data_IF_803157687809
#
_entry.id   IF_803157687809
#
_cell.length_a   1.000
_cell.length_b   1.000
_cell.length_c   1.000
_cell.angle_alpha   90.00
_cell.angle_beta   90.00
_cell.angle_gamma   90.00
#
_symmetry.space_group_name_H-M   'P 1'
#
loop_
_entity.id
_entity.type
_entity.pdbx_description
1 polymer ?
#
# COMPACT_ATOMS: atom_id res chain seq x y z
N UNK A 1 -14.01 -17.69 -4.40
CA UNK A 1 -13.74 -16.18 -4.08
C UNK A 1 -13.31 -15.71 -5.03
N UNK A 2 -13.77 -15.22 -6.45
CA UNK A 2 -13.07 -14.91 -7.67
C UNK A 2 -11.90 -13.77 -6.90
N UNK A 3 -10.86 -13.96 -7.90
CA UNK A 3 -9.60 -13.11 -7.86
C UNK A 3 -10.47 -11.47 -8.74
N UNK A 4 -10.50 -10.65 -7.83
CA UNK A 4 -10.42 -9.06 -8.14
C UNK A 4 -9.16 -8.86 -9.33
N UNK A 5 -9.53 -7.99 -10.29
CA UNK A 5 -9.18 -7.84 -11.62
C UNK A 5 -8.61 -6.39 -11.36
N UNK A 6 -7.15 -5.86 -12.17
CA UNK A 6 -7.05 -4.59 -11.62
C UNK A 6 -7.89 -3.53 -12.21
N UNK A 7 -9.00 -3.71 -13.09
CA UNK A 7 -9.81 -3.35 -13.70
C UNK A 7 -10.81 -2.67 -12.72
N UNK A 8 -11.52 -3.81 -11.86
CA UNK A 8 -12.50 -3.78 -10.67
C UNK A 8 -11.86 -3.10 -9.70
N UNK A 9 -10.51 -2.94 -9.46
CA UNK A 9 -10.06 -2.26 -8.33
C UNK A 9 -10.09 -0.98 -8.85
N UNK A 10 -9.08 -0.46 -10.46
CA UNK A 10 -9.43 0.80 -10.46
C UNK A 10 -10.57 1.37 -10.52
N UNK A 11 -11.38 1.06 -11.02
CA UNK A 11 -13.09 1.01 -10.75
C UNK A 11 -13.25 1.73 -9.90
N UNK A 12 -13.34 0.75 -8.35
CA UNK A 12 -13.65 1.21 -7.35
C UNK A 12 -13.11 2.55 -6.65
N UNK A 13 -11.60 2.59 -6.78
CA UNK A 13 -10.85 4.02 -6.93
C UNK A 13 -11.66 4.92 -7.02
N UNK A 14 -11.75 5.05 -8.93
CA UNK A 14 -12.62 5.93 -9.34
C UNK A 14 -14.12 6.20 -8.76
N UNK A 15 -15.08 5.38 -8.44
CA UNK A 15 -16.00 5.43 -7.69
C UNK A 15 -16.13 6.09 -6.53
N UNK A 16 -15.23 5.83 -5.72
CA UNK A 16 -15.08 6.54 -4.56
C UNK A 16 -14.13 7.59 -4.76
N UNK A 17 -13.31 7.97 -5.50
CA UNK A 17 -12.92 9.28 -5.54
C UNK A 17 -13.75 10.53 -6.13
N UNK A 18 -14.84 10.13 -7.11
CA UNK A 18 -16.15 11.05 -7.50
C UNK A 18 -17.12 10.86 -6.59
N UNK A 19 -17.05 10.63 -5.74
CA UNK A 19 -17.80 11.24 -4.10
C UNK A 19 -17.48 12.23 -3.81
N UNK A 20 -15.94 12.73 -3.72
CA UNK A 20 -15.11 13.47 -2.96
C UNK A 20 -14.86 14.69 -3.56
N UNK A 21 -14.75 14.44 -4.65
CA UNK A 21 -14.35 15.44 -6.00
C UNK A 21 -15.26 15.66 -6.73
N UNK A 22 -15.82 16.72 -7.13
CA UNK A 22 -16.97 17.43 -8.20
C UNK A 22 -15.98 16.93 -9.40
N UNK A 23 -16.94 16.11 -10.25
CA UNK A 23 -16.55 15.87 -11.33
C UNK A 23 -17.20 15.97 -12.35
N UNK A 24 -16.68 16.91 -13.61
CA UNK A 24 -17.24 17.07 -15.19
C UNK A 24 -18.65 16.77 -15.41
N UNK A 25 -19.42 17.10 -16.02
CA UNK A 25 -20.60 16.41 -15.86
C UNK A 25 -20.49 15.66 -17.61
N UNK A 26 -21.29 14.46 -17.74
CA UNK A 26 -20.93 13.53 -18.92
C UNK A 26 -21.46 12.15 -18.42
N UNK A 27 -21.45 11.24 -19.15
CA UNK A 27 -21.37 9.98 -19.22
C UNK A 27 -19.76 8.91 -18.64
N UNK A 28 -20.08 8.61 -17.63
CA UNK A 28 -18.55 7.73 -16.83
C UNK A 28 -18.69 6.65 -18.52
N UNK A 29 -17.64 5.80 -18.79
CA UNK A 29 -17.29 4.70 -19.18
C UNK A 29 -16.28 4.27 -19.09
N UNK A 30 -16.18 2.92 -18.46
CA UNK A 30 -14.47 2.70 -18.23
C UNK A 30 -13.86 1.55 -19.21
N UNK A 31 -12.45 1.37 -19.23
CA UNK A 31 -11.83 1.31 -20.70
C UNK A 31 -10.44 0.69 -20.02
N UNK A 32 -9.64 0.44 -20.57
CA UNK A 32 -8.14 0.22 -20.51
C UNK A 32 -7.46 1.23 -20.85
N UNK A 33 -7.31 1.95 -21.74
CA UNK A 33 -6.76 3.06 -22.34
C UNK A 33 -7.27 4.18 -22.91
N UNK A 34 -7.84 5.05 -22.04
CA UNK A 34 -7.90 5.54 -20.53
C UNK A 34 -8.31 4.12 -19.65
N UNK A 35 -8.32 4.08 -18.83
CA UNK A 35 -9.14 3.51 -17.62
C UNK A 35 -10.18 4.09 -17.36
N UNK A 36 -10.80 5.36 -17.44
CA UNK A 36 -11.94 5.88 -17.04
C UNK A 36 -12.38 6.92 -18.72
N UNK A 37 -13.38 7.26 -18.99
CA UNK A 37 -13.92 8.47 -20.32
C UNK A 37 -14.60 8.60 -20.07
N UNK A 38 -14.64 10.11 -19.53
CA UNK A 38 -15.64 11.10 -18.82
C UNK A 38 -16.40 11.65 -20.36
N UNK A 39 -17.65 11.52 -21.02
CA UNK A 39 -18.19 11.50 -22.32
C UNK A 39 -19.34 12.84 -21.49
N UNK A 40 -18.80 14.03 -21.35
CA UNK A 40 -19.32 15.24 -21.54
C UNK A 40 -19.39 16.31 -22.78
N UNK A 41 -19.52 17.62 -22.46
CA UNK A 41 -19.11 18.67 -23.81
C UNK A 41 -17.61 18.91 -24.13
N UNK A 42 -16.57 18.50 -23.05
CA UNK A 42 -15.67 18.24 -23.69
C UNK A 42 -15.05 16.38 -23.26
N UNK A 43 -14.63 15.36 -23.56
CA UNK A 43 -14.77 14.45 -23.77
C UNK A 43 -13.26 14.54 -22.84
N UNK A 44 -12.95 13.40 -21.25
CA UNK A 44 -12.27 13.51 -20.34
C UNK A 44 -11.83 12.11 -20.57
N UNK A 45 -10.93 11.91 -20.61
CA UNK A 45 -9.53 10.72 -20.33
C UNK A 45 -8.93 10.52 -19.36
N UNK A 46 -9.31 9.69 -17.93
CA UNK A 46 -8.59 9.43 -16.77
C UNK A 46 -7.70 8.10 -16.35
N UNK A 47 -6.65 8.53 -16.32
CA UNK A 47 -5.62 7.26 -16.13
C UNK A 47 -5.32 7.28 -14.54
N UNK A 48 -5.97 5.99 -14.50
CA UNK A 48 -5.50 6.03 -12.64
C UNK A 48 -4.25 4.99 -12.54
N UNK A 49 -3.52 5.84 -11.76
CA UNK A 49 -2.13 4.91 -10.91
C UNK A 49 -2.52 4.91 -9.54
N UNK A 50 -1.82 3.35 -8.86
CA UNK A 50 -1.31 3.30 -7.78
C UNK A 50 0.19 4.36 -7.08
N UNK A 51 0.07 5.27 -6.29
CA UNK A 51 0.93 5.84 -5.82
C UNK A 51 2.06 5.24 -4.83
N UNK A 52 2.54 3.81 -5.58
CA UNK A 52 3.86 3.54 -4.88
C UNK A 52 5.09 4.58 -4.38
N UNK A 53 5.33 3.87 -2.52
CA UNK A 53 6.31 4.43 -2.34
C UNK A 53 8.08 4.42 -2.97
N UNK A 54 8.01 3.22 -3.77
CA UNK A 54 8.99 2.51 -4.39
C UNK A 54 8.36 1.73 -5.68
N UNK A 55 9.65 1.87 -6.05
CA UNK A 55 8.64 0.77 -7.98
C UNK A 55 9.06 -0.63 -7.18
N UNK A 56 8.22 -1.40 -7.71
CA UNK A 56 7.70 -2.73 -6.84
C UNK A 56 8.57 -3.76 -7.65
N UNK A 57 9.34 -3.16 -8.61
CA UNK A 57 11.11 -4.51 -8.92
C UNK A 57 11.99 -4.19 -7.86
N UNK A 58 11.57 -3.49 -7.14
CA UNK A 58 12.76 -3.27 -6.09
C UNK A 58 12.66 -4.22 -4.67
N UNK A 59 14.10 -4.95 -4.83
CA UNK A 59 13.64 -6.00 -3.67
C UNK A 59 13.06 -5.63 -2.32
N UNK A 60 13.31 -4.74 -1.97
CA UNK A 60 12.96 -3.52 -0.64
C UNK A 60 11.81 -3.20 -0.40
N UNK A 61 11.04 -3.20 -1.33
CA UNK A 61 9.32 -2.58 -1.90
C UNK A 61 8.68 -3.24 -0.95
N UNK A 62 7.70 -2.11 -0.03
CA UNK A 62 6.55 -2.78 0.36
C UNK A 62 5.96 -4.02 -0.40
N UNK A 63 5.68 -3.77 -1.84
CA UNK A 63 5.48 -4.52 -2.18
C UNK A 63 5.53 -5.62 -2.87
N UNK A 64 6.78 -6.14 -2.51
CA UNK A 64 7.62 -7.50 -2.01
C UNK A 64 7.88 -7.96 -0.81
N UNK A 65 7.82 -6.75 0.12
CA UNK A 65 8.21 -7.26 1.10
C UNK A 65 6.18 -7.87 2.27
N UNK A 66 5.74 -7.23 1.45
CA UNK A 66 4.33 -7.40 2.68
C UNK A 66 3.79 -8.94 2.08
N UNK A 67 3.85 -9.51 1.15
CA UNK A 67 3.42 -10.55 0.56
C UNK A 67 4.56 -11.73 1.49
N UNK A 68 5.91 -10.81 1.59
CA UNK A 68 7.20 -12.27 2.32
C UNK A 68 7.02 -12.03 3.65
N UNK A 69 6.44 -10.79 4.21
CA UNK A 69 5.90 -10.77 5.65
C UNK A 69 4.45 -11.24 6.35
N UNK A 70 3.75 -11.46 5.10
CA UNK A 70 3.18 -12.14 5.57
C UNK A 70 2.65 -13.90 5.43
N UNK A 71 3.59 -14.15 4.76
CA UNK A 71 4.09 -15.79 4.91
C UNK A 71 5.11 -16.17 5.93
N UNK A 72 6.00 -15.48 6.57
CA UNK A 72 6.38 -15.27 7.71
C UNK A 72 5.52 -15.55 8.63
N UNK A 73 4.59 -14.95 8.63
CA UNK A 73 3.60 -14.74 9.59
C UNK A 73 2.81 -15.88 9.84
N UNK A 74 2.12 -16.34 8.81
CA UNK A 74 1.71 -17.62 8.39
C UNK A 74 2.05 -18.75 8.74
N UNK A 75 3.44 -18.86 8.25
CA UNK A 75 4.15 -20.32 8.20
C UNK A 75 4.90 -20.20 10.44
N UNK A 76 4.80 -19.46 10.80
CA UNK A 76 4.79 -18.61 12.68
C UNK A 76 3.73 -19.09 13.05
N UNK A 77 2.62 -18.99 13.04
CA UNK A 77 1.79 -18.81 13.78
C UNK A 77 1.24 -20.73 12.96
N UNK A 78 1.57 -21.17 12.46
CA UNK A 78 1.64 -22.92 11.74
C UNK A 78 2.40 -23.51 13.05
N UNK A 79 3.69 -23.19 13.05
CA UNK A 79 4.59 -24.00 13.86
C UNK A 79 4.57 -23.53 15.66
N UNK A 80 3.74 -22.54 15.80
CA UNK A 80 3.28 -22.25 17.35
C UNK A 80 2.48 -23.37 17.70
N UNK A 81 1.07 -22.96 16.91
CA UNK A 81 0.06 -24.23 17.15
C UNK A 81 0.69 -25.78 17.29
N UNK A 82 1.49 -26.21 15.96
CA UNK A 82 2.45 -27.51 15.76
C UNK A 82 3.11 -27.93 17.37
N UNK A 83 3.37 -26.73 17.87
CA UNK A 83 3.97 -27.19 18.84
C UNK A 83 3.42 -27.19 20.54
N UNK A 84 2.03 -27.06 20.15
CA UNK A 84 1.09 -26.98 20.95
C UNK A 84 0.46 -25.32 21.56
N UNK A 85 0.94 -24.36 21.45
CA UNK A 85 1.01 -23.13 21.31
C UNK A 85 -0.60 -23.16 21.35
N UNK A 86 -0.56 -22.08 22.59
CA UNK A 86 -2.08 -21.53 22.78
C UNK A 86 -2.94 -20.48 21.98
N UNK A 87 -3.78 -20.61 21.48
CA UNK A 87 -4.93 -19.44 20.45
C UNK A 87 -4.68 -18.39 21.67
N UNK A 88 -3.77 -17.10 20.59
CA UNK A 88 -3.55 -15.95 20.85
C UNK A 88 -3.50 -14.95 20.14
N UNK A 89 -3.60 -13.65 19.78
CA UNK A 89 -3.72 -12.85 19.46
C UNK A 89 -2.11 -11.62 19.38
N UNK A 90 -1.55 -12.01 18.07
CA UNK A 90 -0.58 -11.56 18.46
C UNK A 90 -0.12 -10.35 17.20
N UNK A 91 0.25 -8.93 17.36
CA UNK A 91 1.03 -8.33 16.18
C UNK A 91 2.80 -8.28 16.12
N UNK A 92 2.85 -8.17 14.76
CA UNK A 92 4.09 -8.48 14.62
C UNK A 92 4.14 -7.08 13.81
N UNK A 93 5.78 -6.19 14.03
CA UNK A 93 5.98 -5.29 13.39
C UNK A 93 7.72 -5.54 12.55
N UNK A 94 7.78 -5.56 11.57
CA UNK A 94 8.75 -5.85 10.71
C UNK A 94 9.40 -4.18 10.32
N UNK A 95 11.15 -4.62 10.72
CA UNK A 95 12.10 -3.86 10.53
C UNK A 95 12.08 -3.04 8.80
N UNK A 96 11.57 -2.26 8.41
CA UNK A 96 11.63 -1.88 7.33
C UNK A 96 12.87 -1.38 6.43
N UNK A 97 13.98 -1.54 7.23
CA UNK A 97 15.60 -1.30 7.11
C UNK A 97 15.92 -2.37 6.67
N UNK A 98 15.66 -3.57 7.17
CA UNK A 98 16.17 -4.67 7.19
C UNK A 98 14.83 -5.75 6.37
N UNK A 99 14.97 -5.90 4.84
CA UNK A 99 13.90 -6.64 4.07
C UNK A 99 14.53 -7.80 4.29
N UNK A 100 13.27 -8.85 4.05
CA UNK A 100 13.59 -9.83 4.32
C UNK A 100 13.93 -10.41 2.78
N UNK A 101 15.22 -11.15 3.19
CA UNK A 101 15.39 -12.34 2.19
C UNK A 101 15.02 -13.48 2.01
N UNK A 102 14.47 -14.05 0.61
CA UNK A 102 14.10 -15.31 0.65
C UNK A 102 14.69 -16.26 1.00
N UNK A 103 15.57 -16.38 1.16
CA UNK A 103 16.70 -17.91 1.62
C UNK A 103 16.20 -17.41 3.36
N UNK A 104 16.05 -16.39 4.02
CA UNK A 104 15.66 -16.45 5.47
C UNK A 104 13.95 -16.80 5.84
N UNK A 105 12.80 -16.83 5.19
CA UNK A 105 12.05 -16.81 5.14
C UNK A 105 11.76 -17.66 6.48
N UNK A 106 11.96 -19.54 6.45
CA UNK A 106 11.70 -20.23 7.07
C UNK A 106 12.34 -20.08 8.87
N UNK A 107 13.82 -19.64 8.12
CA UNK A 107 14.43 -19.61 9.63
C UNK A 107 13.67 -18.08 10.45
N UNK A 108 12.90 -16.93 9.68
CA UNK A 108 13.05 -16.23 10.53
C UNK A 108 11.31 -16.73 11.43
N UNK A 109 10.72 -17.61 10.51
CA UNK A 109 8.77 -18.00 10.42
C UNK A 109 9.50 -18.75 12.39
N UNK A 110 10.36 -19.51 12.14
CA UNK A 110 10.88 -20.79 13.51
C UNK A 110 11.56 -19.47 14.46
N UNK A 111 12.00 -18.80 14.33
CA UNK A 111 12.52 -17.73 15.37
C UNK A 111 11.57 -17.23 15.87
N UNK A 112 10.44 -16.50 15.03
CA UNK A 112 9.01 -15.77 15.53
C UNK A 112 8.12 -16.55 16.33
N UNK A 113 7.89 -17.81 15.73
CA UNK A 113 7.36 -19.05 16.61
C UNK A 113 7.83 -19.24 17.93
N UNK A 114 9.17 -19.63 18.00
CA UNK A 114 9.76 -19.71 19.68
C UNK A 114 9.35 -18.79 20.66
N UNK A 115 9.74 -17.22 19.70
CA UNK A 115 9.49 -15.78 20.66
C UNK A 115 7.87 -16.02 21.29
N UNK A 116 7.36 -16.05 20.58
CA UNK A 116 5.83 -16.12 20.70
C UNK A 116 5.52 -17.07 21.62
N UNK A 117 6.08 -18.49 21.74
CA UNK A 117 5.96 -19.40 22.21
C UNK A 117 6.30 -18.61 24.17
N UNK A 118 7.09 -18.07 23.91
CA UNK A 118 8.06 -17.71 25.11
C UNK A 118 6.96 -16.20 25.65
N UNK A 119 6.55 -15.55 24.76
CA UNK A 119 5.53 -14.29 25.13
C UNK A 119 4.15 -15.02 25.51
N UNK A 120 4.06 -15.83 25.03
CA UNK A 120 2.53 -16.38 25.09
C UNK A 120 2.35 -16.78 26.80
N UNK A 121 3.47 -17.02 27.74
CA UNK A 121 3.40 -17.85 28.96
C UNK A 121 2.75 -16.03 29.78
N UNK A 122 3.28 -15.08 29.10
CA UNK A 122 3.03 -13.67 30.26
C UNK A 122 0.94 -13.60 29.92
N UNK A 123 0.69 -13.27 30.94
CA UNK A 123 -1.00 -12.98 31.42
C UNK A 123 -1.28 -11.65 31.35
N UNK A 124 -0.63 -10.69 31.41
CA UNK A 124 -0.27 -8.98 31.14
C UNK A 124 -0.24 -8.86 29.96
N UNK A 125 0.02 -7.65 28.89
CA UNK A 125 -0.28 -7.39 27.82
C UNK A 125 1.75 -6.75 27.50
N UNK A 126 2.59 -7.25 27.02
CA UNK A 126 3.76 -7.01 27.11
C UNK A 126 3.90 -7.18 24.98
N UNK A 127 5.43 -6.30 25.38
CA UNK A 127 5.34 -5.33 23.64
C UNK A 127 7.07 -6.36 23.86
N UNK A 128 8.04 -7.30 23.15
CA UNK A 128 9.22 -7.05 22.74
C UNK A 128 9.32 -7.20 21.54
N UNK A 129 10.50 -5.65 21.96
CA UNK A 129 11.20 -4.36 20.95
C UNK A 129 12.54 -5.21 20.30
N UNK A 130 12.83 -5.26 19.55
CA UNK A 130 14.50 -5.71 18.85
C UNK A 130 14.68 -7.20 19.29
N UNK A 131 13.31 -8.11 19.25
CA UNK A 131 13.39 -9.37 19.93
C UNK A 131 14.69 -9.67 19.77
N UNK A 132 15.65 -10.01 19.01
CA UNK A 132 16.70 -10.61 18.74
C UNK A 132 17.67 -10.38 17.69
N UNK A 133 18.88 -10.15 18.10
CA UNK A 133 20.17 -9.26 17.27
C UNK A 133 20.14 -10.29 16.29
N UNK A 134 20.10 -11.32 16.21
CA UNK A 134 19.93 -12.29 14.94
C UNK A 134 19.05 -12.18 13.87
N UNK A 135 18.08 -11.61 14.34
CA UNK A 135 16.70 -11.12 13.36
C UNK A 135 16.10 -9.69 12.98
N UNK A 136 17.35 -8.98 12.69
CA UNK A 136 17.31 -7.69 12.51
C UNK A 136 15.84 -7.29 11.66
N UNK A 137 15.22 -8.34 10.86
CA UNK A 137 13.90 -8.23 10.46
C UNK A 137 12.68 -8.04 11.29
N UNK A 138 13.23 -8.22 12.72
CA UNK A 138 12.21 -8.00 13.49
C UNK A 138 12.36 -6.68 14.18
N UNK A 139 10.81 -6.12 14.27
CA UNK A 139 10.89 -5.14 14.94
C UNK A 139 10.39 -5.08 16.43
N UNK A 140 8.93 -5.59 16.26
CA UNK A 140 8.80 -6.05 17.42
C UNK A 140 7.81 -6.58 17.56
N UNK A 141 7.10 -7.35 18.93
CA UNK A 141 5.84 -8.42 18.98
C UNK A 141 5.51 -8.21 19.97
N UNK A 142 3.94 -7.31 19.66
CA UNK A 142 3.12 -7.43 20.63
C UNK A 142 2.19 -8.70 21.28
N UNK A 143 1.66 -8.90 22.63
CA UNK A 143 0.99 -9.53 23.02
C UNK A 143 -0.08 -9.01 23.67
N UNK A 144 -1.44 -9.31 24.02
CA UNK A 144 -2.57 -8.70 24.83
C UNK A 144 -2.60 -9.34 26.29
N UNK A 145 -1.43 -10.53 26.65
CA UNK A 145 -1.88 -11.15 27.33
C UNK A 145 -2.94 -12.22 27.35
N UNK A 146 -4.08 -12.34 27.20
CA UNK A 146 -5.23 -12.77 26.76
C UNK A 146 -5.03 -13.65 25.76
N UNK A 147 -5.90 -15.13 26.23
CA UNK A 147 -6.20 -15.98 25.53
C UNK A 147 -7.40 -15.92 25.12
N UNK A 148 -7.61 -16.32 23.61
CA UNK A 148 -9.07 -16.43 22.73
C UNK A 148 -9.23 -17.60 22.14
N UNK A 149 -10.80 -17.52 21.53
CA UNK A 149 -11.09 -18.91 20.82
C UNK A 149 -10.30 -19.30 19.58
N UNK A 150 -9.80 -17.94 18.75
CA UNK A 150 -9.35 -18.64 17.29
C UNK A 150 -7.67 -17.74 17.57
N UNK A 151 -6.72 -18.42 16.73
CA UNK A 151 -5.41 -17.39 16.96
C UNK A 151 -5.83 -16.36 15.84
N UNK A 152 -5.08 -14.84 15.84
CA UNK A 152 -4.90 -13.89 15.63
C UNK A 152 -3.67 -12.98 15.40
N UNK A 153 -3.32 -13.54 14.63
CA UNK A 153 -1.80 -12.95 14.16
C UNK A 153 -1.89 -11.49 13.14
N UNK A 154 -1.49 -10.65 13.10
CA UNK A 154 -1.70 -9.82 13.10
C UNK A 154 -0.37 -8.94 12.42
N UNK A 155 0.18 -8.43 10.86
CA UNK A 155 0.76 -7.76 10.55
C UNK A 155 0.85 -6.10 11.06
N UNK A 156 1.64 -5.83 11.49
CA UNK A 156 1.68 -4.48 11.92
C UNK A 156 1.97 -3.59 11.10
N UNK A 157 1.82 -2.24 10.14
CA UNK A 157 2.66 -1.49 9.44
C UNK A 157 3.65 -0.56 10.48
N UNK A 158 4.55 -0.25 9.81
CA UNK A 158 5.60 0.80 10.67
C UNK A 158 5.00 2.30 11.15
N UNK A 159 5.11 2.59 12.18
CA UNK A 159 4.36 3.72 12.14
C UNK A 159 4.80 4.90 11.70
N UNK A 160 6.14 4.96 11.27
CA UNK A 160 6.31 6.29 10.42
C UNK A 160 6.06 6.00 8.59
N UNK A 161 5.28 7.44 8.88
CA UNK A 161 4.54 7.35 7.34
C UNK A 161 5.38 8.81 6.44
N UNK A 162 6.63 8.04 5.65
CA UNK A 162 7.27 9.03 4.77
C UNK A 162 6.49 10.07 4.12
N UNK A 163 6.99 11.15 4.24
CA UNK A 163 6.34 12.06 3.35
C UNK A 163 6.27 11.89 2.03
N UNK A 164 5.50 12.02 1.02
CA UNK A 164 4.75 11.70 -0.09
C UNK A 164 6.12 12.86 -0.88
N UNK A 165 6.94 11.41 -2.25
CA UNK A 165 7.97 12.23 -2.96
C UNK A 165 7.52 13.06 -4.19
N UNK A 166 7.60 14.47 -4.30
CA UNK A 166 7.49 15.08 -5.43
C UNK A 166 8.43 14.34 -6.63
N UNK A 167 9.81 13.97 -6.30
CA UNK A 167 10.26 13.38 -7.65
C UNK A 167 9.51 12.25 -8.10
N UNK A 168 9.01 10.96 -6.82
CA UNK A 168 8.15 10.08 -7.27
C UNK A 168 6.84 10.44 -8.07
N UNK A 169 6.63 11.62 -8.02
CA UNK A 169 4.88 11.89 -8.62
C UNK A 169 5.37 11.83 -9.73
N UNK A 170 6.40 13.10 -10.13
CA UNK A 170 7.38 13.31 -11.43
C UNK A 170 7.30 12.16 -12.29
N UNK A 171 8.39 10.96 -11.72
CA UNK A 171 8.60 9.81 -12.36
C UNK A 171 7.60 9.55 -13.05
N UNK A 172 6.43 8.83 -12.45
CA UNK A 172 4.98 8.46 -12.25
C UNK A 172 4.10 9.24 -13.27
N UNK A 173 3.95 10.67 -13.93
CA UNK A 173 3.83 11.01 -14.09
C UNK A 173 4.39 11.04 -15.80
N UNK A 174 5.67 11.06 -15.81
CA UNK A 174 6.16 11.06 -16.89
C UNK A 174 6.10 9.90 -18.04
N UNK A 175 6.30 8.27 -16.82
CA UNK A 175 6.23 7.79 -17.44
C UNK A 175 4.62 6.86 -18.30
N UNK A 176 3.69 7.61 -17.45
CA UNK A 176 1.91 7.75 -17.62
C UNK A 176 2.18 8.91 -18.96
N UNK A 177 3.04 9.73 -19.47
CA UNK A 177 2.61 10.41 -20.51
C UNK A 177 3.05 9.85 -21.96
N UNK A 178 4.32 8.82 -21.60
CA UNK A 178 4.61 8.29 -22.80
C UNK A 178 3.40 7.13 -23.25
N UNK A 179 2.47 6.70 -22.83
CA UNK A 179 1.02 5.81 -22.61
C UNK A 179 0.26 6.13 -23.53
N UNK A 180 0.24 7.86 -23.50
CA UNK A 180 -0.72 8.89 -23.96
C UNK A 180 -1.07 8.58 -24.99
N UNK A 181 -0.11 8.22 -26.09
CA UNK A 181 -0.51 8.05 -27.70
C UNK A 181 -0.95 6.60 -27.92
N UNK A 182 -1.15 6.33 -26.75
CA UNK A 182 -1.90 4.86 -27.55
C UNK A 182 -3.15 4.70 -26.59
N UNK A 183 -3.85 5.79 -26.11
CA UNK A 183 -4.91 5.60 -25.41
C UNK A 183 -5.79 6.49 -26.58
N UNK A 184 -7.61 5.80 -26.13
CA UNK A 184 -8.43 6.79 -27.27
C UNK A 184 -8.26 8.32 -27.07
N UNK A 185 -8.60 8.68 -28.05
CA UNK A 185 -8.76 10.38 -28.37
C UNK A 185 -9.43 10.75 -27.48
N UNK A 186 -9.07 11.42 -26.83
CA UNK A 186 -9.76 12.68 -25.90
C UNK A 186 -9.26 14.38 -26.07
N UNK A 187 -10.38 15.25 -25.80
CA UNK A 187 -10.26 16.36 -25.57
C UNK A 187 -9.42 17.03 -24.69
N UNK A 188 -8.82 16.49 -23.22
CA UNK A 188 -7.91 16.46 -22.13
C UNK A 188 -8.17 15.24 -21.30
N UNK A 189 -6.50 15.09 -21.14
CA UNK A 189 -6.14 13.81 -19.97
C UNK A 189 -6.04 14.26 -18.85
N UNK A 190 -5.80 13.22 -17.78
CA UNK A 190 -5.96 13.66 -16.48
C UNK A 190 -5.57 12.29 -15.80
N UNK A 191 -4.96 12.82 -14.64
CA UNK A 191 -3.88 11.15 -13.58
C UNK A 191 -4.50 11.27 -13.01
N UNK A 192 -4.87 10.64 -12.45
CA UNK A 192 -5.47 10.29 -10.50
C UNK A 192 -4.41 8.99 -10.36
N UNK A 193 -3.73 9.87 -8.89
CA UNK A 193 -2.92 8.97 -8.46
C UNK A 193 -3.02 8.43 -7.35
N UNK A 194 -3.38 7.31 -6.93
CA UNK A 194 -4.16 6.95 -5.60
C UNK A 194 -3.25 6.43 -4.55
N UNK A 195 -3.22 6.67 -3.56
CA UNK A 195 -2.95 6.58 -2.04
C UNK A 195 -3.54 5.73 -0.77
N UNK A 196 -3.50 4.58 -0.90
CA UNK A 196 -4.25 3.83 -0.06
C UNK A 196 -3.90 3.57 1.00
N UNK A 197 -4.38 4.17 2.38
CA UNK A 197 -4.12 4.56 3.39
C UNK A 197 -3.98 1.89 3.88
N UNK A 198 -4.75 1.15 2.90
CA UNK A 198 -4.54 -0.10 3.75
C UNK A 198 -3.52 -0.60 3.10
N UNK A 199 -3.21 -0.23 2.03
CA UNK A 199 -1.72 -0.50 1.14
C UNK A 199 -0.44 -0.43 2.08
N UNK A 200 0.39 -0.84 2.43
CA UNK A 200 1.21 -0.41 3.32
C UNK A 200 2.11 0.15 2.21
N UNK A 201 2.44 -0.50 1.10
CA UNK A 201 3.29 -0.01 -0.51
C UNK A 201 2.86 1.64 -0.99
N UNK A 202 1.90 1.95 -0.73
CA UNK A 202 1.17 3.05 -0.77
C UNK A 202 1.15 4.10 0.56
N UNK A 203 1.06 3.95 1.28
CA UNK A 203 0.64 4.58 2.86
C UNK A 203 1.81 5.38 2.94
N UNK A 204 1.14 7.06 2.73
CA UNK A 204 2.71 7.61 3.22
C UNK A 204 1.59 9.27 3.08
N UNK A 205 2.37 10.07 3.95
CA UNK A 205 2.01 11.40 3.94
C UNK A 205 1.69 12.26 2.70
N UNK A 206 -0.09 12.82 2.75
CA UNK A 206 -0.24 13.30 1.35
C UNK A 206 0.15 15.02 1.59
N UNK A 207 1.22 15.20 1.31
CA UNK A 207 1.43 16.74 1.79
C UNK A 207 1.98 17.41 0.63
N UNK A 208 1.28 18.08 -0.85
CA UNK A 208 1.66 18.78 -1.78
C UNK A 208 2.70 20.80 -1.05
N UNK A 209 3.69 20.24 -1.25
CA UNK A 209 4.24 21.71 -0.78
C UNK A 209 3.69 23.06 -1.73
N UNK A 210 3.26 24.26 -1.40
CA UNK A 210 2.77 25.38 -2.02
C UNK A 210 3.93 25.66 -3.13
N UNK A 211 4.87 25.55 -2.92
CA UNK A 211 6.77 25.99 -4.22
C UNK A 211 7.33 24.61 -4.78
N UNK A 212 6.03 23.50 -4.30
CA UNK A 212 6.36 22.41 -5.62
C UNK A 212 5.60 22.24 -6.95
N UNK A 213 6.67 22.22 -8.12
CA UNK A 213 6.28 22.71 -9.08
C UNK A 213 6.87 21.45 -9.89
N UNK A 214 6.43 20.76 -10.37
CA UNK A 214 6.70 19.22 -11.46
C UNK A 214 6.49 20.08 -13.27
N UNK A 215 7.62 19.73 -13.88
CA UNK A 215 7.51 19.57 -15.49
C UNK A 215 6.15 19.73 -15.58
N UNK A 216 5.51 20.21 -16.87
CA UNK A 216 4.42 19.96 -17.40
C UNK A 216 4.71 18.89 -18.36
N UNK A 217 3.15 18.18 -18.25
CA UNK A 217 2.89 16.73 -18.56
C UNK A 217 2.00 16.70 -19.78
N UNK A 218 1.83 15.92 -20.42
CA UNK A 218 0.54 16.25 -21.38
C UNK A 218 -0.80 15.63 -20.53
N UNK A 219 -0.70 15.93 -19.25
CA UNK A 219 -2.11 15.63 -18.64
C UNK A 219 -2.70 17.03 -18.05
N UNK A 220 -3.48 17.44 -18.50
CA UNK A 220 -4.42 18.79 -17.74
C UNK A 220 -4.31 18.75 -16.77
N UNK A 221 -4.84 17.71 -15.81
CA UNK A 221 -4.39 17.80 -14.36
C UNK A 221 -3.97 16.40 -13.46
N UNK A 222 -3.37 16.93 -12.56
CA UNK A 222 -2.55 15.48 -11.91
C UNK A 222 -3.33 15.43 -10.46
N UNK A 223 -3.99 14.77 -10.02
CA UNK A 223 -4.63 14.42 -8.84
C UNK A 223 -4.24 13.14 -8.00
N UNK A 224 -4.29 13.88 -6.81
CA UNK A 224 -3.72 12.51 -5.50
C UNK A 224 -4.94 12.44 -5.30
N UNK A 225 -5.58 11.16 -4.93
CA UNK A 225 -6.48 10.65 -4.12
C UNK A 225 -5.98 9.88 -2.73
N UNK A 226 -5.87 10.24 -1.37
CA UNK A 226 -5.78 9.62 -0.31
C UNK A 226 -7.27 9.43 -0.14
N UNK A 227 -7.30 8.05 0.25
CA UNK A 227 -8.87 6.49 0.64
C UNK A 227 -9.04 6.73 1.78
N UNK A 228 -8.85 7.02 2.74
CA UNK A 228 -9.03 6.88 4.09
C UNK A 228 -9.61 8.38 4.59
N UNK A 229 -8.68 9.17 4.26
CA UNK A 229 -9.19 10.20 4.44
C UNK A 229 -9.82 11.58 3.32
N UNK A 230 -10.23 10.72 2.58
CA UNK A 230 -11.28 11.28 1.17
C UNK A 230 -10.67 12.53 0.92
N UNK A 231 -9.29 12.95 1.08
CA UNK A 231 -8.65 13.95 0.37
C UNK A 231 -7.99 14.10 -1.07
N UNK A 232 -8.20 14.66 -1.46
CA UNK A 232 -7.61 15.61 -2.85
C UNK A 232 -6.76 16.14 -2.88
N UNK A 233 -5.86 16.40 -3.65
CA UNK A 233 -4.63 17.50 -3.82
C UNK A 233 -4.13 17.20 -5.36
N UNK A 234 -4.34 18.45 -5.87
CA UNK A 234 -3.59 18.37 -6.96
C UNK A 234 -2.37 19.06 -7.46
N UNK A 235 -1.89 18.75 -7.90
CA UNK A 235 -0.38 18.96 -8.64
C UNK A 235 -0.13 19.94 -9.34
N UNK A 236 0.89 21.00 -8.92
CA UNK A 236 0.91 22.18 -9.90
C UNK A 236 1.90 21.68 -11.04
N UNK A 237 1.71 22.22 -12.28
CA UNK A 237 2.73 22.05 -13.48
C UNK A 237 3.22 22.90 -14.01
N UNK A 238 4.52 23.01 -14.43
CA UNK A 238 4.66 24.11 -15.30
C UNK A 238 5.72 24.16 -16.36
#
# INVERSE_FOLDING_TARGET
MGVVTKQEVERRYFEQFGVHYQLPPGDVQYGDKPDVIIKGPASIGIEIARLYKLDGKEPDSEQQQSPDRMRVLKLAEAAHLAAGGRAIEINVGFNPTHPIKRGRLTSISRALAELVLEVSENEEPCILRNPAENWPELEFIYHSGKSYRDNSWKLVQSFDLPALSIERVNEIAMQKSEKIKAYQPCDEYWLLLIVDYWDSAQDQGVVWPPEAIIPRTPFERILIFKTVFSTVTEVIQR
#
